data_IF_087998224493
#
_entry.id   IF_087998224493
#
_cell.length_a   1.000
_cell.length_b   1.000
_cell.length_c   1.000
_cell.angle_alpha   90.00
_cell.angle_beta   90.00
_cell.angle_gamma   90.00
#
_symmetry.space_group_name_H-M   'P 1'
#
loop_
_entity.id
_entity.type
_entity.pdbx_description
1 polymer ?
#
# COMPACT_ATOMS: atom_id res chain seq x y z
N UNK A 1 -33.81 18.81 -22.07
CA UNK A 1 -32.32 18.30 -21.06
C UNK A 1 -31.21 17.86 -22.41
N UNK A 2 -31.42 16.80 -23.06
CA UNK A 2 -30.76 16.00 -24.19
C UNK A 2 -30.07 17.24 -24.99
N UNK A 3 -30.84 18.26 -25.82
CA UNK A 3 -30.49 19.19 -26.56
C UNK A 3 -29.41 20.46 -26.27
N UNK A 4 -29.98 20.51 -25.19
CA UNK A 4 -28.94 21.60 -24.37
C UNK A 4 -27.59 21.49 -23.90
N UNK A 5 -27.08 20.10 -24.02
CA UNK A 5 -26.10 19.75 -23.60
C UNK A 5 -25.09 19.22 -24.70
N UNK A 6 -25.66 19.52 -25.90
CA UNK A 6 -24.81 19.23 -27.25
C UNK A 6 -23.58 20.58 -27.34
N UNK A 7 -23.61 21.43 -27.78
CA UNK A 7 -22.05 22.37 -27.57
C UNK A 7 -21.47 22.16 -26.29
N UNK A 8 -22.32 22.07 -24.96
CA UNK A 8 -21.43 22.24 -24.10
C UNK A 8 -20.25 20.62 -24.04
N UNK A 9 -21.17 19.29 -24.63
CA UNK A 9 -20.52 18.16 -24.72
C UNK A 9 -19.11 17.98 -25.16
N UNK A 10 -19.10 18.91 -26.32
CA UNK A 10 -17.52 18.40 -27.00
C UNK A 10 -16.55 19.33 -26.13
N UNK A 11 -16.52 20.32 -25.73
CA UNK A 11 -15.69 21.20 -24.59
C UNK A 11 -15.61 20.19 -23.15
N UNK A 12 -16.65 19.76 -22.59
CA UNK A 12 -16.77 18.79 -21.77
C UNK A 12 -15.51 17.39 -21.45
N UNK A 13 -16.11 16.99 -23.23
CA UNK A 13 -15.31 15.82 -23.73
C UNK A 13 -14.25 15.99 -23.87
N UNK A 14 -13.21 17.03 -24.05
CA UNK A 14 -11.88 17.43 -24.74
C UNK A 14 -11.34 18.15 -23.08
N UNK A 15 -12.16 18.75 -22.87
CA UNK A 15 -11.82 19.93 -21.41
C UNK A 15 -11.55 19.06 -20.17
N UNK A 16 -12.19 18.31 -20.02
CA UNK A 16 -12.21 17.33 -18.62
C UNK A 16 -10.82 16.19 -18.43
N UNK A 17 -10.53 15.78 -19.82
CA UNK A 17 -9.50 14.88 -20.04
C UNK A 17 -8.19 15.53 -20.14
N UNK A 18 -8.28 17.21 -20.52
CA UNK A 18 -7.09 17.55 -20.58
C UNK A 18 -6.76 18.07 -19.40
N UNK A 19 -7.81 18.83 -18.46
CA UNK A 19 -7.73 18.97 -16.94
C UNK A 19 -7.28 17.95 -16.63
N UNK A 20 -8.05 17.23 -16.36
CA UNK A 20 -7.59 15.70 -15.49
C UNK A 20 -6.07 14.79 -15.61
N UNK A 21 -5.63 15.06 -17.25
CA UNK A 21 -4.16 15.01 -17.49
C UNK A 21 -3.03 15.89 -17.07
N UNK A 22 -3.51 17.37 -16.68
CA UNK A 22 -2.52 17.97 -16.45
C UNK A 22 -2.33 17.90 -14.34
N UNK A 23 -3.38 17.73 -14.15
CA UNK A 23 -3.17 17.71 -12.73
C UNK A 23 -2.50 16.16 -12.42
N UNK A 24 -2.92 15.07 -13.08
CA UNK A 24 -2.13 13.93 -13.00
C UNK A 24 -0.85 13.83 -13.19
N UNK A 25 -0.62 14.58 -14.42
CA UNK A 25 0.83 14.92 -15.26
C UNK A 25 1.86 15.65 -14.23
N UNK A 26 1.33 16.62 -13.13
CA UNK A 26 1.73 17.30 -12.60
C UNK A 26 2.17 16.44 -11.52
N UNK A 27 1.21 15.59 -10.72
CA UNK A 27 1.41 14.96 -10.21
C UNK A 27 2.61 13.93 -10.22
N UNK A 28 2.45 13.26 -11.26
CA UNK A 28 4.06 12.49 -11.68
C UNK A 28 5.16 13.39 -12.16
N UNK A 29 5.11 14.33 -12.24
CA UNK A 29 6.27 15.11 -12.45
C UNK A 29 6.98 15.58 -11.31
N UNK A 30 6.36 15.25 -10.32
CA UNK A 30 6.84 15.62 -8.83
C UNK A 30 7.62 14.41 -8.35
N UNK A 31 7.28 13.28 -8.78
CA UNK A 31 7.66 12.04 -8.55
C UNK A 31 8.93 11.72 -8.73
N UNK A 32 9.36 12.35 -10.09
CA UNK A 32 10.85 12.38 -10.46
C UNK A 32 11.96 11.64 -9.95
N UNK A 33 11.63 11.64 -8.58
CA UNK A 33 12.81 10.88 -8.05
C UNK A 33 12.99 9.68 -7.79
N UNK A 34 11.77 9.25 -7.85
CA UNK A 34 11.48 7.63 -7.39
C UNK A 34 11.60 6.68 -8.88
N UNK A 35 11.43 7.67 -10.08
CA UNK A 35 11.89 7.10 -11.25
C UNK A 35 13.24 7.17 -11.92
N UNK A 36 14.08 8.24 -11.33
CA UNK A 36 15.12 7.82 -11.46
C UNK A 36 15.86 7.17 -10.58
N UNK A 37 15.44 7.06 -8.90
CA UNK A 37 16.05 5.99 -8.74
C UNK A 37 15.80 4.83 -9.15
N UNK A 38 14.79 4.47 -9.68
CA UNK A 38 14.56 3.15 -10.35
C UNK A 38 15.40 2.52 -11.57
N UNK A 39 15.68 3.37 -12.21
CA UNK A 39 16.05 3.43 -14.01
C UNK A 39 17.71 3.53 -12.94
N UNK A 40 18.12 3.79 -12.41
CA UNK A 40 19.50 4.18 -12.15
C UNK A 40 19.75 3.29 -10.67
N UNK A 41 19.26 2.29 -10.03
CA UNK A 41 19.09 1.45 -9.06
C UNK A 41 20.80 0.69 -9.38
N UNK A 42 21.14 0.78 -8.13
CA UNK A 42 22.33 0.17 -7.93
C UNK A 42 22.52 -1.01 -6.42
N UNK A 43 22.73 -2.06 -6.52
CA UNK A 43 22.58 -2.75 -5.72
C UNK A 43 23.75 -2.84 -4.90
N UNK A 44 22.99 -2.71 -3.17
CA UNK A 44 23.40 -2.48 -2.01
C UNK A 44 24.69 -3.20 -1.67
N UNK A 45 24.47 -4.79 -2.11
CA UNK A 45 25.21 -5.85 -1.80
C UNK A 45 24.39 -6.03 -0.57
N UNK A 46 23.83 -6.36 0.32
CA UNK A 46 23.52 -6.29 1.62
C UNK A 46 21.87 -6.77 1.52
N UNK A 47 21.41 -7.90 1.43
CA UNK A 47 20.17 -8.15 1.57
C UNK A 47 18.82 -8.37 2.64
N UNK A 48 18.29 -8.07 3.14
CA UNK A 48 17.26 -8.37 4.42
C UNK A 48 16.78 -9.48 4.73
N UNK A 49 16.79 -9.72 5.89
CA UNK A 49 16.98 -10.95 6.63
C UNK A 49 15.44 -12.27 6.38
N UNK A 50 14.34 -10.94 5.77
CA UNK A 50 12.86 -11.57 5.63
C UNK A 50 12.77 -12.58 4.45
N UNK A 51 13.11 -11.15 3.16
CA UNK A 51 12.83 -12.36 2.08
C UNK A 51 13.58 -11.80 1.13
N UNK A 52 15.06 -11.89 1.79
CA UNK A 52 16.82 -11.87 1.33
C UNK A 52 16.38 -11.12 -0.51
N UNK A 53 16.12 -10.00 -0.27
CA UNK A 53 15.73 -9.19 -1.40
C UNK A 53 17.32 -7.98 -0.99
N UNK A 54 17.85 -7.41 -1.96
CA UNK A 54 18.75 -6.63 -1.45
C UNK A 54 18.10 -5.42 -1.40
N UNK A 55 18.78 -4.41 -0.60
CA UNK A 55 17.99 -2.74 0.44
C UNK A 55 17.12 -1.95 -0.85
N UNK A 56 17.84 -2.08 -2.01
CA UNK A 56 17.88 -1.63 -2.88
C UNK A 56 16.50 -1.62 -3.44
N UNK A 57 16.14 -2.94 -3.64
CA UNK A 57 14.68 -3.34 -3.47
C UNK A 57 13.61 -2.51 -3.06
N UNK A 58 13.70 -1.81 -1.59
CA UNK A 58 13.20 -1.40 -0.71
C UNK A 58 13.34 0.51 -0.81
N UNK A 59 14.88 0.77 -0.92
CA UNK A 59 14.75 2.48 -1.41
C UNK A 59 14.67 2.71 -2.80
N UNK A 60 14.82 1.68 -3.65
CA UNK A 60 14.83 2.37 -4.78
C UNK A 60 13.57 1.93 -5.66
N UNK A 61 12.96 0.79 -5.77
CA UNK A 61 12.32 -0.01 -6.36
C UNK A 61 10.81 -0.21 -5.63
N UNK A 62 10.36 -0.21 -4.44
CA UNK A 62 9.49 -0.44 -4.11
C UNK A 62 8.96 0.80 -3.89
N UNK A 63 9.33 1.85 -3.80
CA UNK A 63 8.87 3.51 -4.20
C UNK A 63 7.83 3.53 -5.43
N UNK A 64 9.06 3.44 -6.55
CA UNK A 64 8.49 3.73 -7.76
C UNK A 64 7.16 2.62 -8.16
N UNK A 65 6.94 0.99 -8.19
CA UNK A 65 5.93 -0.06 -8.04
C UNK A 65 4.99 0.81 -7.05
N UNK A 66 4.97 1.51 -6.54
CA UNK A 66 3.95 2.04 -5.09
C UNK A 66 3.33 2.85 -5.72
N UNK A 67 3.56 4.00 -6.46
CA UNK A 67 3.45 5.24 -6.96
C UNK A 67 2.49 4.95 -8.30
N UNK A 68 3.40 3.56 -9.39
CA UNK A 68 3.07 3.05 -10.07
C UNK A 68 1.76 2.75 -10.08
N UNK A 69 1.52 1.85 -9.62
CA UNK A 69 0.29 1.22 -8.80
C UNK A 69 -1.07 2.23 -8.01
N UNK A 70 -0.33 3.03 -7.20
CA UNK A 70 -1.14 3.92 -6.56
C UNK A 70 -1.55 4.71 -8.05
N UNK A 71 -1.15 5.62 -8.80
CA UNK A 71 -1.54 6.10 -10.14
C UNK A 71 -2.37 5.53 -10.91
N UNK A 72 -2.15 4.47 -11.07
CA UNK A 72 -3.00 4.01 -12.12
C UNK A 72 -4.05 3.26 -11.44
N UNK A 73 -4.09 2.82 -9.54
CA UNK A 73 -6.04 3.01 -8.97
C UNK A 73 -6.42 4.24 -9.30
N UNK A 74 -5.64 5.81 -8.98
CA UNK A 74 -6.31 6.82 -8.95
C UNK A 74 -6.78 7.16 -10.67
N UNK A 75 -6.78 6.28 -11.57
CA UNK A 75 -6.62 6.80 -12.91
C UNK A 75 -8.10 5.64 -12.99
N UNK A 76 -7.83 4.51 -12.98
CA UNK A 76 -9.00 3.63 -12.87
C UNK A 76 -10.52 4.06 -12.17
N UNK A 77 -10.16 4.89 -10.74
CA UNK A 77 -10.94 4.96 -10.15
C UNK A 77 -11.86 6.29 -10.43
N UNK A 78 -10.86 6.81 -11.11
CA UNK A 78 -11.71 8.29 -11.97
C UNK A 78 -12.29 8.01 -13.27
N UNK A 79 -11.74 7.19 -14.37
CA UNK A 79 -12.18 6.48 -15.09
C UNK A 79 -13.49 5.88 -14.83
N UNK A 80 -13.82 4.97 -13.83
CA UNK A 80 -15.17 4.29 -13.48
C UNK A 80 -16.18 5.58 -12.90
N UNK A 81 -15.59 6.10 -12.38
CA UNK A 81 -16.66 7.55 -11.76
C UNK A 81 -17.34 8.10 -12.96
N UNK A 82 -16.05 8.82 -13.90
CA UNK A 82 -16.79 9.37 -15.26
C UNK A 82 -17.55 8.83 -16.35
N UNK A 83 -17.03 7.11 -16.25
CA UNK A 83 -18.03 5.93 -17.45
C UNK A 83 -19.64 5.86 -16.21
N UNK A 84 -19.26 5.47 -15.07
CA UNK A 84 -20.87 5.72 -14.22
C UNK A 84 -21.66 6.75 -14.51
N UNK A 85 -21.01 7.98 -14.66
CA UNK A 85 -21.94 9.79 -14.98
C UNK A 85 -21.95 9.74 -16.27
N UNK A 86 -20.81 9.30 -17.13
CA UNK A 86 -21.30 8.82 -18.88
C UNK A 86 -22.42 8.09 -19.21
N UNK A 87 -22.55 6.93 -18.66
CA UNK A 87 -23.45 5.74 -18.73
C UNK A 87 -25.31 6.34 -18.14
N UNK A 88 -25.17 7.10 -17.24
CA UNK A 88 -26.26 7.43 -16.39
C UNK A 88 -27.05 8.90 -17.26
N UNK A 89 -26.28 9.77 -17.79
CA UNK A 89 -26.58 10.87 -18.09
C UNK A 89 -26.90 10.05 -19.84
N UNK A 90 -26.39 9.22 -20.31
CA UNK A 90 -26.81 8.61 -21.51
C UNK A 90 -28.05 7.82 -21.76
N UNK A 91 -28.06 7.74 -20.70
CA UNK A 91 -29.72 6.64 -20.26
C UNK A 91 -29.45 5.49 -20.30
N UNK A 92 -28.35 5.00 -19.76
CA UNK A 92 -28.13 3.57 -20.26
C UNK A 92 -27.44 2.76 -19.12
N UNK A 93 -28.06 3.81 -17.65
CA UNK A 93 -28.22 3.31 -16.52
C UNK A 93 -29.65 4.66 -16.21
N UNK A 94 -30.37 3.78 -15.71
CA UNK A 94 -32.32 4.21 -15.73
C UNK A 94 -32.58 3.18 -13.95
N UNK A 95 -32.95 3.95 -13.25
CA UNK A 95 -33.74 4.14 -11.84
C UNK A 95 -34.90 3.85 -12.56
N UNK A 96 -35.81 2.34 -12.42
CA UNK A 96 -36.71 2.07 -12.63
C UNK A 96 -37.90 1.51 -11.47
N UNK A 97 -38.95 1.81 -11.33
CA UNK A 97 -39.47 1.54 -9.67
C UNK A 97 -39.37 0.03 -9.54
N UNK A 98 -38.95 -1.26 -10.21
CA UNK A 98 -38.98 -2.18 -9.99
C UNK A 98 -36.84 -3.13 -10.42
N UNK A 99 -35.94 -1.54 -9.90
CA UNK A 99 -34.73 -1.87 -9.85
C UNK A 99 -34.28 -0.72 -10.99
N UNK A 100 -32.75 -1.48 -10.91
CA UNK A 100 -31.70 -0.53 -11.76
C UNK A 100 -31.90 -1.21 -13.17
N UNK A 101 -31.93 -0.89 -14.56
CA UNK A 101 -32.06 -1.22 -15.70
C UNK A 101 -30.44 -0.54 -16.35
N UNK A 102 -30.02 -1.75 -16.41
CA UNK A 102 -28.42 -1.08 -16.89
C UNK A 102 -28.37 -1.88 -18.27
N UNK A 103 -27.54 -1.10 -19.37
CA UNK A 103 -27.55 -2.18 -20.95
C UNK A 103 -26.39 -2.65 -20.61
N UNK A 104 -26.18 -3.90 -21.79
CA UNK A 104 -25.00 -4.49 -21.35
C UNK A 104 -23.87 -4.33 -21.82
N UNK A 105 -23.97 -3.05 -22.73
CA UNK A 105 -22.55 -1.93 -22.82
C UNK A 105 -22.03 -1.60 -21.66
N UNK A 106 -22.95 -1.23 -20.86
CA UNK A 106 -22.69 -0.22 -19.69
C UNK A 106 -22.22 -1.63 -18.20
N UNK A 107 -22.84 -2.53 -18.65
CA UNK A 107 -22.65 -3.72 -17.52
C UNK A 107 -21.06 -3.95 -17.70
N UNK A 108 -20.88 -4.33 -19.00
CA UNK A 108 -19.32 -5.02 -19.45
C UNK A 108 -18.40 -3.49 -19.27
N UNK A 109 -18.55 -2.18 -19.17
CA UNK A 109 -17.51 -1.31 -19.36
C UNK A 109 -17.30 -1.61 -17.58
N UNK A 110 -18.46 -1.53 -16.87
CA UNK A 110 -18.46 -1.71 -15.13
C UNK A 110 -17.64 -2.48 -14.85
N UNK A 111 -17.83 -3.66 -15.59
CA UNK A 111 -17.46 -5.14 -14.54
C UNK A 111 -16.05 -5.04 -15.25
N UNK A 112 -15.47 -4.66 -16.94
CA UNK A 112 -13.99 -4.47 -16.43
C UNK A 112 -12.89 -3.22 -15.80
N UNK A 113 -13.63 -2.46 -15.80
CA UNK A 113 -13.01 -1.61 -14.62
C UNK A 113 -13.22 -1.89 -13.45
N UNK A 114 -14.10 -2.40 -12.90
CA UNK A 114 -14.32 -3.11 -11.55
C UNK A 114 -13.07 -4.63 -10.98
N UNK A 115 -12.88 -5.38 -12.63
CA UNK A 115 -11.86 -6.04 -12.29
C UNK A 115 -10.62 -5.34 -12.58
N UNK A 116 -10.22 -4.39 -13.23
CA UNK A 116 -9.18 -3.71 -13.25
C UNK A 116 -9.00 -2.89 -12.04
N UNK A 117 -9.76 -2.65 -11.37
CA UNK A 117 -9.55 -2.04 -9.84
C UNK A 117 -8.93 -2.68 -9.32
N UNK A 118 -9.78 -4.21 -8.84
CA UNK A 118 -9.28 -5.23 -8.07
C UNK A 118 -8.06 -6.05 -8.67
N UNK A 119 -7.50 -5.71 -9.49
CA UNK A 119 -6.15 -6.77 -9.93
C UNK A 119 -5.06 -5.46 -9.21
N UNK A 120 -5.43 -4.10 -9.50
CA UNK A 120 -4.61 -2.99 -9.17
C UNK A 120 -4.67 -2.79 -7.29
N UNK A 121 -5.37 -3.46 -6.88
CA UNK A 121 -5.87 -3.58 -5.30
C UNK A 121 -4.92 -4.63 -5.17
N UNK A 122 -5.58 -5.85 -5.68
CA UNK A 122 -4.31 -6.92 -5.20
C UNK A 122 -2.39 -7.14 -5.40
N UNK A 123 -2.38 -6.26 -6.50
CA UNK A 123 -0.81 -5.99 -6.66
C UNK A 123 -0.34 -4.96 -5.64
N UNK A 124 -1.35 -4.45 -5.03
CA UNK A 124 -1.09 -3.42 -4.27
C UNK A 124 -1.18 -3.57 -3.00
N UNK A 125 -1.71 -4.67 -2.59
CA UNK A 125 -1.71 -6.13 -1.02
C UNK A 125 -0.53 -6.63 -1.44
N UNK A 126 -0.12 -6.81 -2.86
CA UNK A 126 1.12 -7.85 -2.70
C UNK A 126 2.71 -6.72 -2.43
N UNK A 127 2.57 -5.79 -3.05
CA UNK A 127 3.77 -4.75 -2.29
C UNK A 127 3.90 -4.11 -0.89
N UNK A 128 2.24 -4.10 -0.51
CA UNK A 128 2.53 -3.57 1.27
C UNK A 128 2.72 -4.88 1.63
N UNK A 129 2.96 -6.30 1.56
CA UNK A 129 4.01 -7.50 2.51
C UNK A 129 5.70 -6.61 2.69
N UNK A 130 5.88 -5.50 1.74
CA UNK A 130 7.78 -5.50 1.17
C UNK A 130 7.26 -4.37 2.50
N UNK A 131 6.58 -3.30 2.73
CA UNK A 131 6.27 -1.99 3.28
C UNK A 131 6.63 -2.51 4.66
N UNK A 132 5.93 -3.43 5.23
CA UNK A 132 5.83 -4.31 6.89
C UNK A 132 7.64 -3.66 7.22
N UNK A 133 8.53 -4.06 6.42
CA UNK A 133 9.85 -3.87 6.88
C UNK A 133 10.54 -2.67 6.55
N UNK A 134 9.38 -1.69 6.95
CA UNK A 134 10.19 0.23 6.95
C UNK A 134 9.36 0.74 7.64
N UNK A 135 8.24 0.16 8.67
CA UNK A 135 7.44 0.67 9.88
C UNK A 135 8.31 1.27 10.49
N UNK A 136 8.21 2.34 10.83
CA UNK A 136 8.75 3.22 11.97
C UNK A 136 8.08 3.79 12.82
N UNK A 137 6.53 3.67 13.08
CA UNK A 137 5.51 4.18 13.90
C UNK A 137 5.73 3.66 15.31
N UNK A 138 6.41 2.16 15.17
CA UNK A 138 6.24 1.54 16.81
C UNK A 138 7.46 2.44 18.12
N UNK A 139 7.83 1.34 18.56
CA UNK A 139 8.73 1.59 19.83
C UNK A 139 10.56 1.21 19.26
N UNK A 140 9.79 0.30 18.25
CA UNK A 140 11.08 -0.14 17.10
C UNK A 140 10.80 -0.01 15.33
N UNK A 141 11.88 0.24 15.22
CA UNK A 141 11.81 0.56 13.62
C UNK A 141 11.87 -0.84 12.75
N UNK A 142 11.28 -1.15 11.83
CA UNK A 142 11.12 -2.40 11.56
C UNK A 142 10.04 -2.94 11.85
N UNK A 143 10.57 -4.30 10.96
CA UNK A 143 9.72 -5.56 11.26
C UNK A 143 9.05 -6.10 12.20
N UNK A 144 8.26 -5.87 13.61
CA UNK A 144 8.07 -6.90 14.81
C UNK A 144 7.43 -8.42 14.07
N UNK A 145 7.75 -9.44 15.29
CA UNK A 145 7.06 -10.57 15.18
C UNK A 145 5.59 -10.56 14.76
N UNK A 146 4.32 -9.83 14.94
CA UNK A 146 3.05 -9.71 14.57
C UNK A 146 3.42 -8.88 13.02
N UNK A 147 3.91 -8.31 12.49
CA UNK A 147 4.20 -7.77 11.39
C UNK A 147 4.97 -9.14 10.70
N UNK A 148 5.34 -9.64 10.58
CA UNK A 148 6.26 -11.01 10.08
C UNK A 148 5.40 -12.06 10.02
N UNK A 149 4.53 -12.27 10.75
CA UNK A 149 3.70 -13.71 11.33
C UNK A 149 2.34 -13.22 11.01
N UNK A 150 1.81 -11.85 10.96
CA UNK A 150 0.40 -11.90 11.22
C UNK A 150 -0.10 -10.55 9.65
N UNK A 151 0.94 -9.64 9.79
CA UNK A 151 0.34 -8.69 8.37
C UNK A 151 0.94 -8.95 7.42
N UNK A 152 2.31 -9.81 7.09
CA UNK A 152 2.57 -10.08 5.68
C UNK A 152 1.66 -10.87 5.14
N UNK A 153 0.97 -12.39 5.96
CA UNK A 153 0.84 -13.21 5.54
C UNK A 153 -0.70 -12.70 5.42
N UNK A 154 -1.65 -11.77 5.88
CA UNK A 154 -2.59 -11.20 5.87
C UNK A 154 -2.64 -10.52 4.61
N UNK A 155 -1.73 -9.53 4.14
CA UNK A 155 -1.91 -9.13 2.99
C UNK A 155 -1.46 -10.27 1.75
N UNK A 156 -0.90 -11.09 1.85
CA UNK A 156 -0.37 -11.86 0.90
C UNK A 156 -2.43 -12.70 -0.07
N UNK A 157 -3.26 -13.21 1.25
CA UNK A 157 -4.28 -13.78 1.15
C UNK A 157 -4.80 -12.84 0.42
N UNK A 158 -4.58 -11.85 0.73
CA UNK A 158 -5.85 -10.17 0.08
C UNK A 158 -5.51 -10.02 -1.22
N UNK A 159 -4.21 -9.98 -1.40
CA UNK A 159 -3.92 -9.75 -3.00
C UNK A 159 -4.57 -10.81 -3.81
N UNK A 160 -4.77 -12.68 -3.30
CA UNK A 160 -5.28 -13.31 -4.04
C UNK A 160 -6.67 -13.42 -4.11
N UNK A 161 -7.17 -13.21 -3.01
CA UNK A 161 -8.26 -13.18 -3.07
C UNK A 161 -9.05 -12.01 -3.75
N UNK A 162 -8.82 -10.62 -4.22
CA UNK A 162 -8.78 -9.41 -5.05
C UNK A 162 -8.61 -10.12 -6.41
N UNK A 163 -7.16 -10.71 -6.87
CA UNK A 163 -7.31 -11.46 -7.77
C UNK A 163 -8.66 -12.44 -8.61
N UNK A 164 -9.33 -12.95 -7.24
CA UNK A 164 -10.60 -13.86 -7.45
C UNK A 164 -11.32 -13.04 -7.57
N UNK A 165 -11.59 -12.16 -7.01
CA UNK A 165 -12.78 -11.18 -6.93
C UNK A 165 -13.01 -10.90 -8.39
N UNK A 166 -11.50 -10.13 -8.93
CA UNK A 166 -11.31 -9.76 -10.22
C UNK A 166 -11.60 -10.88 -11.51
N UNK A 167 -11.16 -11.80 -11.34
CA UNK A 167 -11.64 -12.76 -11.98
C UNK A 167 -13.26 -13.18 -11.82
N UNK A 168 -13.89 -13.12 -10.84
CA UNK A 168 -15.38 -13.09 -11.07
C UNK A 168 -16.31 -11.89 -11.48
N UNK A 169 -15.53 -10.50 -11.88
CA UNK A 169 -16.09 -9.22 -12.40
C UNK A 169 -16.24 -9.96 -14.11
N UNK A 170 -14.89 -10.13 -14.39
CA UNK A 170 -14.62 -10.66 -15.85
C UNK A 170 -15.62 -11.31 -16.24
N UNK A 171 -16.23 -12.57 -15.76
CA UNK A 171 -16.92 -13.65 -15.71
C UNK A 171 -18.47 -13.11 -15.53
N UNK A 172 -18.28 -12.61 -14.77
CA UNK A 172 -19.64 -11.45 -14.69
C UNK A 172 -19.99 -10.25 -16.24
N UNK A 173 -18.94 -10.04 -16.86
CA UNK A 173 -18.75 -9.43 -18.21
C UNK A 173 -19.55 -10.07 -19.15
N UNK A 174 -19.05 -11.00 -19.03
CA UNK A 174 -19.57 -12.57 -20.23
C UNK A 174 -20.73 -13.28 -20.06
N UNK A 175 -21.37 -13.30 -18.47
CA UNK A 175 -22.59 -14.36 -18.22
C UNK A 175 -23.62 -13.15 -17.93
N UNK A 176 -23.29 -11.66 -16.91
CA UNK A 176 -24.46 -11.00 -16.82
C UNK A 176 -24.98 -11.02 -15.50
N UNK A 177 -23.88 -12.28 -14.65
CA UNK A 177 -24.47 -12.56 -13.58
C UNK A 177 -23.81 -11.74 -12.46
N UNK A 178 -24.44 -10.61 -11.69
CA UNK A 178 -23.47 -9.75 -10.77
C UNK A 178 -23.62 -9.97 -9.27
N UNK A 179 -24.32 -10.75 -9.30
CA UNK A 179 -24.37 -11.32 -7.66
C UNK A 179 -23.00 -11.63 -7.31
N UNK A 180 -22.66 -12.97 -7.86
CA UNK A 180 -21.19 -13.17 -7.58
C UNK A 180 -19.92 -12.22 -6.73
N UNK A 181 -19.68 -11.10 -7.91
CA UNK A 181 -19.48 -10.07 -7.58
C UNK A 181 -19.20 -9.14 -6.83
N UNK A 182 -20.21 -8.73 -6.52
CA UNK A 182 -21.01 -7.84 -5.35
C UNK A 182 -20.38 -8.55 -4.32
N UNK A 183 -20.80 -9.74 -4.01
CA UNK A 183 -21.03 -10.44 -3.14
C UNK A 183 -19.18 -10.60 -2.41
N UNK A 184 -18.50 -11.20 -2.97
CA UNK A 184 -17.23 -11.14 -3.33
C UNK A 184 -16.49 -9.81 -2.78
N UNK A 185 -16.41 -9.01 -3.74
CA UNK A 185 -16.22 -7.56 -3.16
C UNK A 185 -16.49 -7.49 -2.08
N UNK A 186 -17.94 -7.48 -1.28
CA UNK A 186 -17.89 -7.10 -0.01
C UNK A 186 -17.51 -7.97 1.28
N UNK A 187 -17.01 -9.21 0.67
CA UNK A 187 -16.51 -10.49 1.47
C UNK A 187 -15.01 -9.78 1.62
N UNK A 188 -14.20 -9.10 0.45
CA UNK A 188 -13.09 -9.09 0.53
C UNK A 188 -12.95 -7.55 1.59
N UNK A 189 -14.11 -6.49 1.30
CA UNK A 189 -13.94 -5.15 2.00
C UNK A 189 -14.26 -6.16 3.44
N UNK A 190 -14.79 -6.23 3.92
CA UNK A 190 -14.73 -7.56 5.13
C UNK A 190 -13.55 -7.58 5.84
N UNK A 191 -13.15 -8.50 4.94
CA UNK A 191 -12.41 -9.66 5.39
C UNK A 191 -10.81 -8.48 4.99
N UNK A 192 -10.56 -7.53 5.11
CA UNK A 192 -9.64 -6.38 4.51
C UNK A 192 -9.52 -6.17 5.24
N UNK A 193 -10.67 -5.16 6.48
CA UNK A 193 -10.59 -4.80 8.12
C UNK A 193 -10.44 -5.77 9.06
N UNK A 194 -11.41 -6.85 8.50
CA UNK A 194 -11.22 -8.03 9.97
C UNK A 194 -9.46 -8.86 10.02
N UNK A 195 -9.41 -9.25 9.03
CA UNK A 195 -7.70 -9.68 8.75
C UNK A 195 -6.59 -8.06 8.97
N UNK A 196 -6.92 -7.39 8.15
CA UNK A 196 -5.81 -6.26 8.59
C UNK A 196 -5.48 -5.75 9.72
N UNK A 197 -6.22 -5.66 10.47
CA UNK A 197 -6.35 -4.90 11.69
C UNK A 197 -6.72 -5.71 12.99
N UNK A 198 -7.62 -6.64 12.94
CA UNK A 198 -8.06 -7.26 14.16
C UNK A 198 -7.35 -8.63 14.23
N UNK A 199 -6.66 -9.13 13.37
CA UNK A 199 -5.94 -10.50 13.68
C UNK A 199 -4.46 -10.12 14.05
N UNK A 200 -3.60 -9.27 13.58
CA UNK A 200 -2.31 -8.38 13.96
C UNK A 200 -2.87 -8.13 15.72
N UNK A 201 -3.70 -7.26 15.73
CA UNK A 201 -4.22 -6.89 17.02
C UNK A 201 -4.14 -8.07 18.04
N UNK A 202 -4.90 -9.29 17.62
CA UNK A 202 -4.94 -10.33 18.80
C UNK A 202 -3.65 -11.45 18.75
N UNK A 203 -2.61 -11.39 17.69
CA UNK A 203 -1.68 -11.65 17.48
C UNK A 203 -0.85 -10.96 18.72
N UNK A 204 -0.60 -9.63 18.67
CA UNK A 204 0.07 -8.88 19.79
C UNK A 204 -0.73 -8.84 21.31
N UNK A 205 -1.62 -9.00 21.34
CA UNK A 205 -2.09 -8.75 22.69
C UNK A 205 -2.22 -10.34 23.37
N UNK A 206 -2.62 -11.22 22.85
CA UNK A 206 -2.66 -12.76 23.78
C UNK A 206 -1.64 -13.61 23.30
N UNK A 207 -0.26 -12.92 22.20
CA UNK A 207 0.56 -13.96 21.83
C UNK A 207 1.98 -13.52 22.27
N UNK A 208 2.50 -12.14 21.65
CA UNK A 208 3.32 -11.17 22.04
C UNK A 208 3.68 -10.67 23.05
N UNK A 209 2.80 -9.63 23.51
CA UNK A 209 2.68 -8.95 25.23
C UNK A 209 3.10 -9.65 26.25
N UNK A 210 2.76 -10.68 26.51
CA UNK A 210 2.66 -11.76 27.55
C UNK A 210 4.38 -11.77 27.49
N UNK A 211 5.02 -11.93 26.46
CA UNK A 211 6.23 -12.77 26.12
C UNK A 211 6.68 -12.11 25.11
N UNK A 212 7.22 -10.77 25.26
CA UNK A 212 7.77 -9.67 24.10
C UNK A 212 8.74 -10.17 23.85
N UNK A 213 9.80 -10.45 25.16
CA UNK A 213 11.61 -10.79 25.22
C UNK A 213 11.27 -11.87 24.49
N UNK A 214 10.78 -12.84 24.38
CA UNK A 214 10.60 -14.58 23.62
C UNK A 214 10.86 -14.37 22.07
N UNK A 215 9.64 -13.20 21.63
CA UNK A 215 8.72 -13.41 20.24
C UNK A 215 9.48 -12.27 19.50
N UNK A 216 10.41 -11.00 20.37
CA UNK A 216 10.34 -9.94 19.60
C UNK A 216 12.51 -9.83 19.30
N UNK A 217 12.64 -10.65 20.65
CA UNK A 217 14.94 -10.59 20.67
C UNK A 217 14.92 -10.52 19.09
N UNK A 218 14.34 -11.83 18.22
CA UNK A 218 15.28 -12.11 16.72
C UNK A 218 14.94 -11.09 16.28
N UNK A 219 13.50 -10.59 16.47
CA UNK A 219 13.42 -9.26 15.22
C UNK A 219 14.06 -7.98 15.44
N UNK A 220 14.27 -7.61 16.57
CA UNK A 220 14.75 -6.25 17.44
C UNK A 220 16.32 -6.28 17.08
N UNK A 221 16.96 -7.50 17.08
CA UNK A 221 18.21 -7.71 16.98
C UNK A 221 18.54 -7.29 16.03
N UNK A 222 17.79 -8.24 14.47
CA UNK A 222 17.78 -7.51 13.12
C UNK A 222 17.73 -6.17 13.40
N UNK A 223 16.55 -5.74 13.30
CA UNK A 223 16.55 -4.04 13.18
C UNK A 223 17.67 -3.25 13.78
N UNK A 224 18.54 -3.76 15.05
CA UNK A 224 19.70 -2.85 15.42
C UNK A 224 20.80 -3.16 14.76
N UNK A 225 21.17 -4.55 14.35
CA UNK A 225 21.74 -4.94 13.45
C UNK A 225 22.20 -4.10 12.15
N UNK A 226 20.71 -3.93 11.43
CA UNK A 226 20.62 -3.03 10.12
C UNK A 226 20.65 -1.68 10.15
N UNK A 227 20.02 -1.07 11.40
CA UNK A 227 20.14 0.38 11.86
C UNK A 227 21.72 0.64 12.23
N UNK A 228 22.34 0.17 12.89
CA UNK A 228 24.06 0.14 12.86
C UNK A 228 24.44 0.04 12.11
N UNK A 229 24.34 -0.73 10.60
CA UNK A 229 24.78 -1.30 9.49
C UNK A 229 24.61 0.61 8.60
N UNK A 230 22.92 0.50 8.28
CA UNK A 230 22.91 1.90 7.55
C UNK A 230 23.63 3.20 8.53
N UNK A 231 23.81 3.35 9.29
CA UNK A 231 24.34 4.44 10.04
C UNK A 231 26.18 3.99 10.42
N UNK A 232 26.61 2.89 10.05
CA UNK A 232 28.26 2.91 9.58
C UNK A 232 28.18 2.54 11.60
N UNK A 233 27.52 2.72 12.68
CA UNK A 233 27.43 2.44 14.10
C UNK A 233 28.58 1.06 14.28
N UNK A 234 28.47 -0.16 13.27
CA UNK A 234 28.84 -1.17 13.39
C UNK A 234 30.72 -0.98 13.83
N UNK A 235 31.06 0.07 12.97
CA UNK A 235 32.76 -0.13 13.23
C UNK A 235 32.78 0.59 13.85
N UNK A 236 32.26 1.58 15.17
CA UNK A 236 32.88 2.31 16.16
C UNK A 236 33.14 1.18 17.47
N UNK A 237 34.62 2.35 17.98
CA UNK A 237 34.88 1.47 19.41
C UNK A 237 34.22 2.38 20.41
N UNK A 238 33.61 1.57 21.21
CA UNK A 238 32.89 1.89 22.31
C UNK A 238 33.84 1.88 23.60
N UNK A 239 34.11 2.95 23.97
CA UNK A 239 34.98 3.09 25.33
C UNK A 239 34.16 3.28 26.23
N UNK A 240 34.31 2.20 27.25
CA UNK A 240 32.93 2.19 28.56
C UNK A 240 33.10 3.64 29.54
N UNK A 241 32.87 4.80 29.85
CA UNK A 241 33.30 5.79 30.80
C UNK A 241 32.74 5.44 31.94
N UNK A 242 33.53 4.68 32.92
CA UNK A 242 33.09 4.46 34.22
C UNK A 242 33.02 5.57 35.02
N UNK A 243 31.77 6.26 34.89
CA UNK A 243 31.84 7.61 36.42
C UNK A 243 31.72 6.84 37.72
N UNK A 244 32.63 7.08 38.23
CA UNK A 244 32.62 6.71 39.63
C UNK A 244 31.44 8.36 40.23
N UNK A 245 30.85 7.59 40.84
CA UNK A 245 29.58 8.50 41.23
C UNK A 245 30.23 8.58 43.01
N UNK A 246 31.00 8.19 43.76
CA UNK A 246 31.83 8.40 44.75
C UNK A 246 32.70 9.30 45.01
N UNK A 247 31.90 10.67 45.13
CA UNK A 247 32.80 11.85 45.50
C UNK A 247 33.60 11.73 46.30
N UNK A 248 35.32 11.78 46.32
CA UNK A 248 36.58 11.94 47.21
C UNK A 248 36.49 13.48 47.63
N UNK A 249 36.61 13.41 49.08
CA UNK A 249 37.08 14.87 49.10
C UNK A 249 38.40 15.03 48.74
N UNK A 250 38.28 16.63 47.79
CA UNK A 250 39.24 17.29 47.46
C UNK A 250 39.51 16.36 45.51
N UNK A 251 38.41 15.59 44.94
CA UNK A 251 38.82 15.45 43.58
C UNK A 251 38.67 16.54 42.74
N UNK A 252 37.66 17.33 42.82
CA UNK A 252 38.31 18.52 42.02
C UNK A 252 38.97 19.84 42.22
N UNK A 253 39.92 19.61 43.31
CA UNK A 253 40.67 20.47 43.46
C UNK A 253 41.72 20.97 42.29
N UNK A 254 41.94 19.80 41.49
CA UNK A 254 42.73 20.37 40.12
C UNK A 254 42.17 20.84 39.13
N UNK A 255 40.49 21.38 38.74
CA UNK A 255 40.03 21.77 38.19
C UNK A 255 39.43 23.26 38.62
N UNK A 256 40.40 24.20 39.66
CA UNK A 256 40.14 25.40 40.40
C UNK A 256 41.16 25.97 39.73
N UNK A 257 41.84 25.89 38.87
CA UNK A 257 43.13 26.98 38.38
C UNK A 257 42.53 27.15 37.12
#
# INVERSE_FOLDING_TARGET
>A
YQAQLEPVRRVVMVGLPILFGLFAGSAAASQWQKVLLFFNQVPFGQTDPQFNLDISFYVMTLPFLGFVTGFLISVVVVAGIAGILTHYLYGSIRLMERGVFTSRAAQIHLAVTGAAFLVLLGINFWLDRYTALQNNGGRWAGALYTDVNAVIPTKAILAVAAGLVAILFIVAAVVGRWRLPIIGTAMLIITSILAGGVYPWVIQQFQVRPSEQTYEKDFIQRNIDMTRAAYGLDKMQVNRYDATNTATTGALAPDAQ
#
